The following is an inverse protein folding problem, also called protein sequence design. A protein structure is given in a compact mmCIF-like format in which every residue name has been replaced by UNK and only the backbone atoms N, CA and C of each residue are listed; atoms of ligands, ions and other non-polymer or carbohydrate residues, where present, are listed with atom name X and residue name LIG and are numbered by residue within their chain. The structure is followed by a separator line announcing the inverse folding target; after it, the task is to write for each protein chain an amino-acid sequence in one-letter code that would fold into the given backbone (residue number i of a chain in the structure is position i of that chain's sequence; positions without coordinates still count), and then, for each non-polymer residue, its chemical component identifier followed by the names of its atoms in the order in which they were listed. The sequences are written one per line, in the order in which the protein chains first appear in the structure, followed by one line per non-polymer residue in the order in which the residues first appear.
data_IF_759747816437
#
_entry.id   IF_759747816437
#
_cell.length_a   1.000
_cell.length_b   1.000
_cell.length_c   1.000
_cell.angle_alpha   90.00
_cell.angle_beta   90.00
_cell.angle_gamma   90.00
#
_symmetry.space_group_name_H-M   'P 1'
#
loop_
_entity.id
_entity.type
_entity.pdbx_description
1 polymer ?
#
# COMPACT_ATOMS: atom_id res chain seq x y z
N UNK A 1 0.91 -11.81 20.14
CA UNK A 1 2.09 -10.66 20.07
C UNK A 1 1.52 -9.37 19.43
N UNK A 2 1.69 -8.26 19.99
CA UNK A 2 0.88 -6.95 19.68
C UNK A 2 1.64 -6.70 18.39
N UNK A 3 1.50 -6.52 16.84
CA UNK A 3 2.68 -5.65 15.87
C UNK A 3 2.36 -4.00 16.78
N UNK A 4 3.86 -3.39 16.43
CA UNK A 4 4.07 -2.18 16.72
C UNK A 4 3.69 -1.50 15.31
N UNK A 5 2.73 -0.33 15.51
CA UNK A 5 1.92 0.32 14.47
C UNK A 5 2.34 1.76 14.84
N UNK A 6 3.57 1.99 14.17
CA UNK A 6 4.47 3.29 13.82
C UNK A 6 3.19 4.56 12.62
N UNK A 7 3.65 5.64 13.76
CA UNK A 7 2.64 6.56 13.42
C UNK A 7 3.44 7.42 12.17
N UNK A 8 3.52 7.93 11.24
CA UNK A 8 3.41 9.02 10.19
C UNK A 8 4.92 9.70 10.52
N UNK A 9 4.54 10.50 11.92
CA UNK A 9 5.59 11.35 12.53
C UNK A 9 6.19 11.17 13.51
N UNK A 10 6.95 9.83 13.40
CA UNK A 10 7.83 9.44 14.60
C UNK A 10 7.60 9.07 16.03
N UNK A 11 6.63 9.21 16.27
CA UNK A 11 6.04 8.64 17.47
C UNK A 11 5.60 7.03 18.03
N UNK A 12 5.72 6.42 18.48
CA UNK A 12 5.25 5.15 19.37
C UNK A 12 3.77 5.54 19.45
N UNK A 13 3.02 4.60 18.82
CA UNK A 13 1.89 4.24 19.54
C UNK A 13 1.63 4.05 20.81
N UNK A 14 1.00 4.78 21.74
CA UNK A 14 1.42 3.40 23.51
C UNK A 14 0.19 2.52 23.13
N UNK A 15 0.32 1.50 24.40
CA UNK A 15 0.01 0.02 24.12
C UNK A 15 -2.06 0.10 24.13
N UNK A 16 -2.09 1.41 24.77
CA UNK A 16 -3.61 1.00 25.00
C UNK A 16 -4.04 1.76 23.40
N UNK A 17 -3.88 2.66 23.01
CA UNK A 17 -3.59 3.10 21.72
C UNK A 17 -3.93 1.98 20.55
N UNK A 18 -2.92 1.12 20.82
CA UNK A 18 -2.68 0.34 19.62
C UNK A 18 -3.65 -0.41 19.96
N UNK A 19 -3.98 -0.88 21.21
CA UNK A 19 -5.47 -1.68 21.48
C UNK A 19 -6.79 -1.50 21.25
N UNK A 20 -6.90 0.14 21.35
CA UNK A 20 -8.31 0.71 21.21
C UNK A 20 -8.42 0.67 19.69
N UNK A 21 -7.35 1.05 18.97
CA UNK A 21 -7.47 1.13 17.32
C UNK A 21 -7.90 -0.29 16.67
N UNK A 22 -7.30 -1.09 17.56
CA UNK A 22 -7.53 -2.98 17.10
C UNK A 22 -7.09 -3.23 15.73
N UNK A 23 -8.05 -4.45 15.25
CA UNK A 23 -7.94 -4.72 13.97
C UNK A 23 -8.85 -4.74 12.97
N UNK A 24 -8.72 -3.36 12.25
CA UNK A 24 -10.19 -2.96 11.34
C UNK A 24 -10.58 -3.62 10.92
N UNK A 25 -12.07 -4.02 11.64
CA UNK A 25 -12.80 -5.04 11.07
C UNK A 25 -13.18 -4.94 9.50
N UNK A 26 -13.71 -5.58 8.70
CA UNK A 26 -14.61 -5.50 7.36
C UNK A 26 -15.90 -4.15 7.70
N UNK A 27 -16.20 -3.62 6.19
CA UNK A 27 -17.65 -2.72 6.61
C UNK A 27 -18.85 -3.91 6.62
N UNK A 28 -19.46 -3.73 8.11
CA UNK A 28 -20.64 -4.64 8.15
C UNK A 28 -21.70 -4.61 6.71
N UNK A 29 -21.76 -3.27 5.95
CA UNK A 29 -22.25 -3.51 5.03
C UNK A 29 -22.46 -3.34 3.80
N UNK A 30 -23.16 -3.97 2.93
CA UNK A 30 -22.60 -4.30 1.59
C UNK A 30 -22.90 -2.53 0.54
N UNK A 31 -21.78 -1.89 0.54
CA UNK A 31 -22.25 -0.60 -0.20
C UNK A 31 -21.86 -0.98 -1.72
N UNK A 32 -21.47 -1.91 -2.13
CA UNK A 32 -21.44 -2.38 -3.63
C UNK A 32 -20.46 -3.80 -3.90
N UNK A 33 -20.54 -4.76 -2.63
CA UNK A 33 -19.81 -5.79 -2.99
C UNK A 33 -18.25 -5.52 -2.74
N UNK A 34 -17.72 -7.19 -3.65
CA UNK A 34 -17.05 -7.44 -3.89
C UNK A 34 -16.08 -6.63 -5.15
N UNK A 35 -15.16 -6.18 -4.97
CA UNK A 35 -14.11 -5.06 -6.15
C UNK A 35 -13.52 -6.01 -6.89
N UNK A 36 -13.38 -5.82 -8.14
CA UNK A 36 -12.36 -6.64 -8.98
C UNK A 36 -10.87 -6.60 -8.39
N UNK A 37 -9.46 -6.94 -8.14
CA UNK A 37 -8.76 -6.54 -8.21
C UNK A 37 -8.11 -5.65 -9.24
N UNK A 38 -7.26 -4.54 -8.72
CA UNK A 38 -6.85 -3.41 -9.27
C UNK A 38 -5.81 -4.14 -10.44
N UNK A 39 -6.76 -3.22 -11.77
CA UNK A 39 -5.11 -3.63 -12.63
C UNK A 39 -4.07 -3.09 -12.48
N UNK A 40 -2.61 -4.23 -12.84
CA UNK A 40 -1.43 -3.72 -12.56
C UNK A 40 -0.67 -3.05 -13.59
N UNK A 41 -0.03 -1.94 -13.75
CA UNK A 41 0.64 -1.37 -14.71
C UNK A 41 2.02 -0.46 -14.24
N UNK A 42 2.14 0.23 -15.26
CA UNK A 42 3.86 1.46 -15.10
C UNK A 42 3.37 1.81 -13.82
N UNK A 43 2.02 2.37 -13.45
CA UNK A 43 1.28 3.71 -12.95
C UNK A 43 1.29 2.90 -11.63
N UNK A 44 0.54 1.55 -12.01
CA UNK A 44 -0.26 1.19 -10.41
C UNK A 44 0.79 -0.41 -10.06
N UNK A 45 2.05 -0.43 -9.79
CA UNK A 45 3.30 -1.53 -9.63
C UNK A 45 2.85 -2.66 -9.23
N UNK A 46 2.88 -3.96 -9.55
CA UNK A 46 2.63 -5.02 -8.78
C UNK A 46 4.01 -5.20 -7.94
N UNK A 47 3.77 -5.95 -6.36
CA UNK A 47 5.06 -6.11 -5.90
C UNK A 47 6.58 -7.16 -6.44
N UNK A 48 5.91 -7.67 -7.80
CA UNK A 48 7.27 -8.32 -8.57
C UNK A 48 8.09 -7.43 -9.27
N UNK A 49 8.00 -5.93 -9.73
CA UNK A 49 8.70 -4.86 -9.71
C UNK A 49 9.71 -4.74 -8.58
N UNK A 50 9.24 -4.94 -7.24
CA UNK A 50 10.57 -4.66 -6.17
C UNK A 50 11.98 -5.66 -6.03
N UNK A 51 12.85 -5.01 -5.98
CA UNK A 51 14.20 -5.54 -5.29
C UNK A 51 14.11 -6.83 -4.69
N UNK A 52 14.36 -7.78 -4.90
CA UNK A 52 14.54 -9.19 -4.16
C UNK A 52 14.61 -9.19 -2.65
N UNK A 53 15.57 -8.14 -2.54
CA UNK A 53 15.98 -7.78 -0.92
C UNK A 53 14.99 -7.30 -0.39
N UNK A 54 14.14 -6.44 -1.07
CA UNK A 54 12.79 -5.79 -0.08
C UNK A 54 11.51 -6.90 -0.07
N UNK A 55 11.28 -7.47 -1.22
CA UNK A 55 10.29 -9.05 -1.69
C UNK A 55 9.96 -9.64 -0.72
N UNK A 56 11.33 -10.32 -0.38
CA UNK A 56 11.91 -11.43 0.82
C UNK A 56 11.21 -10.97 2.01
N UNK A 57 11.32 -9.77 2.35
CA UNK A 57 10.95 -9.20 3.91
C UNK A 57 9.16 -8.62 3.88
N UNK A 58 9.01 -8.76 2.40
CA UNK A 58 7.38 -8.78 2.72
C UNK A 58 6.45 -9.68 2.85
N UNK A 59 5.34 -9.79 3.49
CA UNK A 59 4.02 -10.79 3.48
C UNK A 59 3.34 -10.08 2.95
N UNK A 60 3.69 -10.69 1.71
CA UNK A 60 2.57 -10.48 0.99
C UNK A 60 1.49 -11.30 0.55
N UNK A 61 0.33 -10.52 0.77
CA UNK A 61 -1.25 -11.87 0.83
C UNK A 61 -1.59 -11.58 -0.78
N UNK A 62 -1.50 -13.34 -1.10
CA UNK A 62 -1.49 -13.44 -2.71
C UNK A 62 -2.95 -13.72 -3.08
N UNK A 63 -4.44 -13.67 -2.10
CA UNK A 63 -5.65 -13.57 -2.46
C UNK A 63 -6.11 -12.69 -1.43
N UNK A 64 -6.86 -11.67 -2.14
CA UNK A 64 -7.54 -10.51 -1.30
C UNK A 64 -8.95 -10.72 -1.72
N UNK A 65 -9.92 -10.28 -1.10
CA UNK A 65 -11.42 -10.20 -1.14
C UNK A 65 -11.69 -8.61 -1.30
N UNK A 66 -11.48 -7.70 -1.84
CA UNK A 66 -11.44 -6.06 -1.46
C UNK A 66 -12.67 -5.69 -1.76
N UNK A 67 -12.87 -4.83 -0.67
CA UNK A 67 -14.40 -4.17 -0.52
C UNK A 67 -14.43 -3.24 -0.91
N UNK A 68 -12.72 -2.42 -0.01
CA UNK A 68 -12.40 -1.20 -0.60
C UNK A 68 -11.32 -0.95 -1.12
N UNK A 69 -11.28 0.04 -1.82
CA UNK A 69 -9.95 0.43 -2.74
C UNK A 69 -9.26 2.02 -2.00
N UNK A 70 -8.07 1.76 -1.79
CA UNK A 70 -7.25 2.51 -1.23
C UNK A 70 -5.91 3.36 -2.27
N UNK A 71 -6.14 4.71 -3.23
CA UNK A 71 -5.30 4.74 -4.01
C UNK A 71 -4.20 5.89 -3.06
N UNK A 72 -3.24 5.52 -3.49
CA UNK A 72 -1.96 6.50 -2.90
C UNK A 72 -1.16 7.24 -3.44
N UNK A 73 -1.26 8.80 -3.51
CA UNK A 73 -0.60 9.48 -4.32
C UNK A 73 0.46 10.09 -3.30
N UNK A 74 1.76 9.69 -3.34
CA UNK A 74 2.40 10.24 -2.62
C UNK A 74 3.35 11.73 -3.05
N UNK A 75 4.09 12.25 -2.61
CA UNK A 75 5.34 13.54 -3.08
C UNK A 75 6.15 13.35 -3.83
N UNK A 76 6.66 14.50 -3.50
CA UNK A 76 8.45 14.37 -3.90
C UNK A 76 8.96 13.72 -3.27
N UNK A 77 10.14 13.36 -3.64
CA UNK A 77 11.30 11.98 -3.26
C UNK A 77 11.00 10.93 -2.37
N UNK A 78 9.29 10.83 -2.79
CA UNK A 78 8.79 9.26 -2.62
C UNK A 78 8.58 8.33 -3.54
N UNK A 79 8.25 7.35 -3.93
CA UNK A 79 8.27 6.18 -4.64
C UNK A 79 7.83 4.56 -4.39
N UNK A 80 7.39 3.65 -4.81
CA UNK A 80 6.30 2.54 -4.59
C UNK A 80 6.85 1.51 -3.37
N UNK A 81 8.73 1.68 -3.66
CA UNK A 81 9.29 0.48 -2.75
C UNK A 81 8.78 0.99 -1.03
N UNK A 82 8.93 2.55 -1.01
CA UNK A 82 8.74 2.85 0.27
C UNK A 82 7.35 2.83 0.79
N UNK A 83 6.53 2.69 -0.08
CA UNK A 83 5.13 2.44 0.77
C UNK A 83 4.50 0.55 0.50
N UNK A 84 5.53 -0.02 -0.30
CA UNK A 84 5.26 -1.76 -0.40
C UNK A 84 4.82 -1.99 0.75
N UNK A 85 5.38 -1.93 1.87
CA UNK A 85 4.92 -2.74 3.45
C UNK A 85 3.74 -2.14 3.54
N UNK A 86 3.24 -0.65 3.63
CA UNK A 86 2.07 -0.51 3.92
C UNK A 86 1.53 -0.93 3.18
N UNK A 87 1.60 -1.12 1.64
CA UNK A 87 0.64 -1.93 0.90
C UNK A 87 0.03 -3.42 1.11
N UNK A 88 1.11 -3.79 1.56
CA UNK A 88 1.08 -5.90 1.94
C UNK A 88 0.42 -5.68 2.99
N UNK A 89 0.82 -4.72 4.30
CA UNK A 89 0.25 -4.89 5.71
C UNK A 89 -1.69 -4.61 5.67
N UNK A 90 -2.07 -3.98 4.34
CA UNK A 90 -3.69 -4.01 4.55
C UNK A 90 -4.37 -5.24 4.06
N UNK A 91 -5.27 -5.19 4.94
CA UNK A 91 -6.40 -5.91 5.58
C UNK A 91 -6.62 -7.20 4.36
N UNK A 92 -7.36 -8.15 4.29
CA UNK A 92 -7.45 -9.32 3.20
C UNK A 92 -9.04 -8.25 2.51
N UNK A 93 -9.67 -7.32 3.05
CA UNK A 93 -10.67 -6.30 2.39
C UNK A 93 -9.99 -5.12 2.01
N UNK A 94 -9.80 -5.18 2.19
CA UNK A 94 -9.06 -3.95 1.37
C UNK A 94 -7.77 -4.29 0.34
N UNK A 95 -7.87 -3.55 -0.65
CA UNK A 95 -6.65 -3.46 -1.58
C UNK A 95 -6.17 -2.10 -1.65
N UNK A 96 -4.75 -2.14 -1.56
CA UNK A 96 -4.02 -0.41 -2.11
C UNK A 96 -3.35 -0.53 -3.45
N UNK A 97 -3.45 0.42 -3.79
CA UNK A 97 -2.06 0.97 -4.94
C UNK A 97 -1.83 1.95 -4.64
N UNK A 98 -0.61 1.67 -5.21
CA UNK A 98 0.51 3.37 -4.85
C UNK A 98 0.39 3.74 -6.39
N UNK A 99 0.14 5.05 -6.60
CA UNK A 99 0.49 5.92 -7.87
C UNK A 99 1.83 5.94 -8.13
N UNK A 100 2.60 5.29 -9.31
CA UNK A 100 3.86 5.41 -9.49
C UNK A 100 3.90 6.58 -10.77
N UNK A 101 4.91 7.86 -10.18
CA UNK A 101 4.41 8.91 -11.22
C UNK A 101 5.68 8.83 -12.21
N UNK A 102 5.60 8.65 -13.33
CA UNK A 102 6.61 8.69 -14.26
C UNK A 102 8.11 9.38 -14.31
N UNK A 103 9.00 8.61 -14.50
CA UNK A 103 10.24 8.99 -14.01
C UNK A 103 10.52 9.28 -12.54
N UNK A 104 10.02 9.10 -11.77
CA UNK A 104 10.51 8.44 -10.31
C UNK A 104 10.46 6.67 -9.67
N UNK A 105 10.80 7.22 -8.54
CA UNK A 105 11.52 6.01 -8.44
C UNK A 105 12.77 5.27 -9.39
N UNK A 106 12.49 3.75 -9.79
CA UNK A 106 14.16 3.05 -10.23
C UNK A 106 14.05 3.38 -11.74
N UNK A 107 12.74 4.09 -12.46
CA UNK A 107 13.00 4.01 -13.85
C UNK A 107 13.61 5.50 -14.65
N UNK A 108 14.78 5.36 -14.21
CA UNK A 108 15.71 6.49 -14.69
C UNK A 108 15.41 6.96 -15.93
N UNK A 109 15.08 5.99 -17.00
CA UNK A 109 14.67 5.90 -18.42
C UNK A 109 13.89 6.78 -18.90
N UNK A 110 12.39 6.82 -17.82
CA UNK A 110 11.27 6.85 -18.31
C UNK A 110 10.85 8.55 -17.99
N UNK A 111 10.59 9.13 -19.50
CA UNK A 111 10.90 10.12 -20.21
C UNK A 111 9.61 11.35 -18.76
N UNK A 112 10.14 12.41 -17.91
CA UNK A 112 9.07 13.30 -17.25
C UNK A 112 7.94 13.57 -18.40
N UNK A 113 6.67 13.63 -17.74
CA UNK A 113 5.85 14.31 -18.97
C UNK A 113 6.03 15.45 -18.85
N UNK A 114 5.35 16.15 -19.99
CA UNK A 114 5.44 17.39 -20.38
C UNK A 114 5.07 18.12 -20.27
N UNK A 115 3.85 18.25 -19.38
CA UNK A 115 2.87 18.82 -18.75
C UNK A 115 2.34 18.23 -17.44
N UNK A 116 2.39 18.95 -16.24
CA UNK A 116 1.16 18.82 -15.32
C UNK A 116 0.02 19.05 -14.95
#
# INVERSE_FOLDING_TARGET
EAAAVMIAGGGELDADAVKALGIPEAPDEYRGGYLSPIWRSKQFPSFDVLPESVRENLTIQRVRSPMIRLFVFYGAGDSFPFWAQFAADCPDWMEAAVFEWPGHGSREEEPLPESM
#
